data_IF_385878711711
#
_entry.id   IF_385878711711
#
_cell.length_a   1.000
_cell.length_b   1.000
_cell.length_c   1.000
_cell.angle_alpha   90.00
_cell.angle_beta   90.00
_cell.angle_gamma   90.00
#
_symmetry.space_group_name_H-M   'P 1'
#
loop_
_entity.id
_entity.type
_entity.pdbx_description
1 polymer ?
#
# COMPACT_ATOMS: atom_id res chain seq x y z
N UNK A 1 -10.20 -17.95 26.90
CA UNK A 1 -10.92 -16.77 25.60
C UNK A 1 -11.73 -17.16 24.77
N UNK A 2 -12.40 -16.47 24.95
CA UNK A 2 -13.63 -16.21 23.29
C UNK A 2 -12.89 -16.03 22.30
N UNK A 3 -12.85 -16.55 21.04
CA UNK A 3 -12.79 -15.83 19.84
C UNK A 3 -13.84 -15.12 19.61
N UNK A 4 -13.43 -13.99 19.64
CA UNK A 4 -14.52 -12.63 19.00
C UNK A 4 -14.48 -12.88 17.57
N UNK A 5 -15.69 -13.35 17.41
CA UNK A 5 -15.79 -13.24 15.39
C UNK A 5 -15.14 -12.53 14.98
N UNK A 6 -14.76 -13.23 13.35
CA UNK A 6 -14.00 -11.74 12.77
C UNK A 6 -15.05 -10.36 12.58
N UNK A 7 -14.22 -9.51 12.91
CA UNK A 7 -15.13 -8.23 12.95
C UNK A 7 -15.83 -8.24 12.19
N UNK A 8 -16.49 -7.01 11.83
CA UNK A 8 -17.05 -6.71 10.51
C UNK A 8 -16.08 -5.74 9.69
N UNK A 9 -15.16 -5.68 10.12
CA UNK A 9 -14.11 -4.58 9.47
C UNK A 9 -13.51 -5.35 8.95
N UNK A 10 -12.82 -6.61 9.18
CA UNK A 10 -11.63 -7.53 8.56
C UNK A 10 -12.77 -7.97 7.42
N UNK A 11 -14.12 -8.44 7.48
CA UNK A 11 -15.15 -8.97 6.48
C UNK A 11 -15.18 -7.77 5.44
N UNK A 12 -15.68 -6.47 5.62
CA UNK A 12 -15.67 -5.18 5.24
C UNK A 12 -14.46 -5.06 3.70
N UNK A 13 -13.30 -5.01 4.92
CA UNK A 13 -11.97 -4.96 4.12
C UNK A 13 -11.46 -5.85 3.31
N UNK A 14 -11.73 -7.30 3.30
CA UNK A 14 -11.55 -8.76 2.63
C UNK A 14 -12.46 -8.64 1.61
N UNK A 15 -13.95 -7.71 1.27
CA UNK A 15 -14.55 -7.58 0.57
C UNK A 15 -14.31 -6.40 -0.49
N UNK A 16 -13.75 -5.38 -0.07
CA UNK A 16 -13.54 -4.42 -0.69
C UNK A 16 -12.26 -4.46 -1.32
N UNK A 17 -11.35 -5.44 -0.93
CA UNK A 17 -10.07 -5.90 -1.49
C UNK A 17 -10.45 -6.63 -2.93
N UNK A 18 -11.21 -7.39 -2.61
CA UNK A 18 -11.67 -8.42 -3.41
C UNK A 18 -12.66 -7.79 -5.02
N UNK A 19 -13.29 -6.95 -4.28
CA UNK A 19 -14.36 -6.37 -5.30
C UNK A 19 -13.16 -5.41 -6.53
N UNK A 20 -12.85 -4.74 -5.48
CA UNK A 20 -11.73 -3.66 -6.78
C UNK A 20 -10.57 -4.68 -7.36
N UNK A 21 -9.68 -6.16 -7.08
CA UNK A 21 -9.09 -6.81 -7.67
C UNK A 21 -10.06 -7.55 -8.68
N UNK A 22 -11.11 -7.72 -8.50
CA UNK A 22 -11.73 -8.11 -9.42
C UNK A 22 -12.32 -7.46 -10.32
N UNK A 23 -12.33 -5.76 -10.17
CA UNK A 23 -12.62 -5.01 -11.18
C UNK A 23 -11.59 -4.90 -11.98
N UNK A 24 -10.75 -5.03 -11.84
CA UNK A 24 -9.22 -4.51 -12.31
C UNK A 24 -8.89 -5.52 -13.53
N UNK A 25 -9.18 -7.03 -12.61
CA UNK A 25 -9.10 -8.29 -13.57
C UNK A 25 -9.95 -8.25 -14.41
N UNK A 26 -11.57 -8.24 -14.44
CA UNK A 26 -12.90 -8.20 -15.12
C UNK A 26 -12.48 -6.99 -16.61
N UNK A 27 -11.74 -5.87 -16.52
CA UNK A 27 -11.31 -4.85 -17.16
C UNK A 27 -10.21 -4.93 -17.96
N UNK A 28 -9.12 -6.06 -17.10
CA UNK A 28 -7.82 -6.30 -18.21
C UNK A 28 -8.16 -7.69 -18.87
N UNK A 29 -9.04 -8.42 -18.57
CA UNK A 29 -9.46 -9.59 -19.72
C UNK A 29 -10.40 -8.73 -20.89
N UNK A 30 -11.45 -7.95 -20.58
CA UNK A 30 -12.23 -7.29 -21.48
C UNK A 30 -11.21 -6.53 -22.37
N UNK A 31 -10.29 -6.11 -21.98
CA UNK A 31 -9.43 -5.27 -22.55
C UNK A 31 -8.46 -6.26 -23.75
N UNK A 32 -7.85 -6.99 -23.13
CA UNK A 32 -7.44 -8.52 -23.76
C UNK A 32 -7.83 -8.95 -24.83
N UNK A 33 -9.39 -9.42 -24.77
CA UNK A 33 -10.22 -9.92 -25.06
C UNK A 33 -10.27 -9.23 -26.40
N UNK A 34 -11.18 -8.05 -26.58
CA UNK A 34 -11.60 -6.98 -27.47
C UNK A 34 -10.68 -6.00 -28.03
N UNK A 35 -9.38 -5.82 -27.87
CA UNK A 35 -8.11 -5.11 -28.22
C UNK A 35 -9.07 -3.70 -28.16
N UNK A 36 -7.89 -2.39 -28.54
CA UNK A 36 -8.26 -1.65 -28.67
C UNK A 36 -9.24 -0.70 -28.86
N UNK A 37 -10.21 -1.79 -29.74
CA UNK A 37 -11.47 -1.41 -30.31
C UNK A 37 -13.09 -1.27 -29.59
N UNK A 38 -12.28 -2.15 -28.71
CA UNK A 38 -13.61 -2.07 -27.55
C UNK A 38 -13.71 -1.15 -26.68
N UNK A 39 -13.01 0.40 -26.74
CA UNK A 39 -13.18 1.61 -26.19
C UNK A 39 -13.22 1.09 -24.26
N UNK A 40 -12.37 -0.15 -24.31
CA UNK A 40 -12.33 -0.40 -22.67
C UNK A 40 -10.81 -0.02 -22.06
N UNK A 41 -11.08 0.95 -21.14
CA UNK A 41 -9.42 1.48 -20.70
C UNK A 41 -8.05 0.07 -20.40
N UNK A 42 -7.22 0.51 -20.94
CA UNK A 42 -6.32 -0.48 -20.19
C UNK A 42 -5.74 -0.41 -18.65
N UNK A 43 -4.60 -1.46 -18.55
CA UNK A 43 -5.05 -1.50 -16.96
C UNK A 43 -4.12 -0.31 -16.49
N UNK A 44 -3.17 0.54 -17.44
CA UNK A 44 -2.40 1.23 -17.05
C UNK A 44 -3.10 2.45 -17.00
N UNK A 45 -4.16 2.36 -17.42
CA UNK A 45 -5.27 4.08 -16.65
C UNK A 45 -5.83 3.50 -15.60
N UNK A 46 -5.64 2.21 -15.10
CA UNK A 46 -5.96 2.34 -13.54
C UNK A 46 -5.27 2.77 -12.83
N UNK A 47 -3.82 2.70 -12.67
CA UNK A 47 -2.57 2.88 -12.12
C UNK A 47 -2.36 3.90 -11.65
N UNK A 48 -2.52 4.35 -10.46
CA UNK A 48 -2.30 5.68 -9.60
C UNK A 48 -0.88 6.22 -9.55
N UNK A 49 0.30 5.19 -9.63
CA UNK A 49 1.10 6.04 -9.44
C UNK A 49 1.75 6.53 -10.68
N UNK A 50 1.06 5.57 -12.10
CA UNK A 50 2.09 6.48 -13.65
C UNK A 50 1.20 8.06 -13.55
N UNK A 51 -0.22 8.24 -12.80
CA UNK A 51 -0.67 9.27 -12.73
C UNK A 51 0.24 10.46 -11.75
N UNK A 52 1.40 10.65 -10.56
CA UNK A 52 1.98 10.68 -9.95
C UNK A 52 3.33 11.12 -10.62
N UNK A 53 3.60 10.36 -11.37
CA UNK A 53 4.64 10.39 -11.96
C UNK A 53 4.70 11.61 -13.26
N UNK A 54 3.30 11.53 -13.64
CA UNK A 54 2.39 12.31 -14.81
C UNK A 54 2.95 13.86 -14.07
N UNK A 55 2.71 14.04 -12.88
CA UNK A 55 2.52 15.24 -12.42
C UNK A 55 3.33 15.80 -12.02
N UNK A 56 4.48 14.63 -11.31
CA UNK A 56 6.04 15.21 -11.07
C UNK A 56 6.83 15.52 -12.14
N UNK A 57 6.48 15.26 -13.63
CA UNK A 57 7.00 15.85 -14.83
C UNK A 57 6.72 16.81 -15.06
N UNK A 58 5.23 17.07 -14.78
CA UNK A 58 4.55 18.61 -15.19
C UNK A 58 5.09 19.65 -14.64
N UNK A 59 5.83 19.24 -12.97
CA UNK A 59 5.63 20.20 -12.19
C UNK A 59 7.39 20.65 -12.30
N UNK A 60 8.22 19.60 -12.51
CA UNK A 60 9.60 19.85 -12.69
C UNK A 60 9.96 20.56 -14.47
N UNK A 61 9.53 19.66 -15.28
CA UNK A 61 9.61 20.24 -16.31
C UNK A 61 8.65 21.24 -17.37
N UNK A 62 7.60 21.32 -16.72
CA UNK A 62 6.32 21.88 -17.67
C UNK A 62 5.41 20.96 -18.89
N UNK A 63 6.37 19.65 -18.93
CA UNK A 63 5.23 18.57 -19.90
C UNK A 63 4.60 17.67 -19.45
N UNK A 64 3.67 17.75 -19.96
CA UNK A 64 2.56 16.53 -19.97
C UNK A 64 3.52 15.11 -20.43
N UNK A 65 3.30 14.26 -20.60
CA UNK A 65 3.68 12.95 -20.89
C UNK A 65 2.26 12.33 -21.73
N UNK A 66 2.38 12.43 -22.98
CA UNK A 66 1.68 12.19 -24.60
C UNK A 66 0.82 10.24 -23.82
N UNK A 67 1.20 9.76 -23.18
CA UNK A 67 0.97 8.32 -23.25
C UNK A 67 0.24 8.00 -21.89
N UNK A 68 -0.18 9.33 -20.92
CA UNK A 68 -1.03 9.07 -19.76
C UNK A 68 -2.18 8.90 -19.98
N UNK A 69 -3.39 7.72 -19.64
CA UNK A 69 -4.32 8.98 -19.32
C UNK A 69 -4.67 9.70 -18.51
N UNK A 70 -6.01 10.76 -19.00
CA UNK A 70 -6.38 11.84 -17.86
C UNK A 70 -6.92 11.33 -16.46
N UNK A 71 -7.31 9.90 -16.78
CA UNK A 71 -7.58 9.21 -15.70
C UNK A 71 -6.81 8.89 -14.16
N UNK A 72 -5.55 8.66 -14.58
CA UNK A 72 -4.18 8.47 -13.95
C UNK A 72 -3.89 9.67 -13.36
N UNK A 73 -4.15 10.82 -13.54
CA UNK A 73 -4.15 12.03 -13.38
C UNK A 73 -4.97 12.57 -11.72
N UNK A 74 -6.46 11.96 -12.27
CA UNK A 74 -7.29 11.78 -11.42
C UNK A 74 -7.04 11.57 -10.67
N UNK A 75 -6.74 9.66 -10.48
CA UNK A 75 -6.36 9.36 -10.02
C UNK A 75 -5.48 9.21 -8.82
N UNK A 76 -4.56 9.91 -9.76
CA UNK A 76 -2.78 9.97 -8.60
C UNK A 76 -3.28 11.32 -7.86
N UNK A 77 -4.00 12.41 -7.71
CA UNK A 77 -4.29 13.52 -7.27
C UNK A 77 -5.72 13.00 -6.15
N UNK A 78 -6.57 12.47 -6.62
CA UNK A 78 -7.52 11.73 -5.28
C UNK A 78 -6.55 10.80 -4.35
N UNK A 79 -6.22 9.80 -4.96
CA UNK A 79 -4.81 9.21 -4.17
C UNK A 79 -3.76 10.20 -3.01
N UNK A 80 -3.88 11.16 -3.46
CA UNK A 80 -2.55 12.27 -2.37
C UNK A 80 -3.19 12.59 -1.65
N UNK A 81 -4.66 13.40 -2.68
CA UNK A 81 -5.91 13.90 -1.38
C UNK A 81 -6.33 12.87 -0.43
N UNK A 82 -6.80 11.70 -0.92
CA UNK A 82 -7.22 10.76 0.09
C UNK A 82 -6.44 10.18 1.51
N UNK A 83 -4.53 10.52 0.73
CA UNK A 83 -3.72 10.50 2.25
C UNK A 83 -3.29 11.15 2.72
N UNK A 84 -3.72 12.52 3.01
CA UNK A 84 -3.99 13.21 3.41
C UNK A 84 -4.97 12.96 4.72
N UNK A 85 -6.04 12.68 3.85
CA UNK A 85 -7.15 12.47 5.03
C UNK A 85 -7.18 10.97 5.89
N UNK A 86 -6.69 10.22 5.10
CA UNK A 86 -6.84 8.98 6.17
C UNK A 86 -5.58 7.79 5.95
N UNK A 87 -3.78 8.73 5.57
CA UNK A 87 -3.34 7.94 5.97
C UNK A 87 -2.78 7.09 4.19
N UNK A 88 -2.10 5.53 4.55
CA UNK A 88 -1.86 4.55 3.69
C UNK A 88 -2.84 3.87 3.43
N UNK A 89 -4.00 4.35 4.26
CA UNK A 89 -5.60 3.41 3.76
C UNK A 89 -5.71 2.94 2.74
N UNK A 90 -5.24 3.59 1.61
CA UNK A 90 -5.30 2.97 -0.07
C UNK A 90 -4.77 1.77 0.29
N UNK A 91 -3.35 1.61 0.83
CA UNK A 91 -2.76 0.10 0.53
C UNK A 91 -3.33 -1.03 1.12
N UNK A 92 -4.30 -0.18 2.50
CA UNK A 92 -4.90 -1.47 3.14
C UNK A 92 -6.33 -1.95 2.90
N UNK A 93 -7.08 -1.16 1.91
CA UNK A 93 -8.54 -0.95 1.32
C UNK A 93 -8.60 -1.48 0.45
N UNK A 94 -8.04 -0.99 -0.36
CA UNK A 94 -8.15 -0.48 -2.21
C UNK A 94 -7.02 -1.60 -2.91
N UNK A 95 -6.12 -1.25 -2.92
CA UNK A 95 -4.49 -1.30 -4.06
C UNK A 95 -4.63 -3.22 -4.17
N UNK A 96 -4.92 -3.64 -5.05
CA UNK A 96 -5.36 -5.64 -5.45
C UNK A 96 -3.87 -5.91 -5.32
N UNK A 97 -2.77 -4.91 -5.55
CA UNK A 97 -1.44 -5.55 -4.86
C UNK A 97 -1.33 -6.23 -3.16
N UNK A 98 -1.67 -4.85 -2.63
CA UNK A 98 -2.03 -5.01 -1.20
C UNK A 98 -3.01 -6.06 -0.80
N UNK A 99 -3.93 -6.54 -1.73
CA UNK A 99 -4.64 -7.64 -1.53
C UNK A 99 -3.98 -9.00 -1.64
N UNK A 100 -3.30 -9.13 -2.76
CA UNK A 100 -2.59 -10.54 -2.98
C UNK A 100 -1.72 -10.99 -2.23
N UNK A 101 -0.58 -9.75 -1.88
CA UNK A 101 0.13 -10.38 -0.95
C UNK A 101 -0.67 -10.88 0.66
N UNK A 102 -1.54 -10.09 1.05
CA UNK A 102 -2.23 -10.22 2.50
C UNK A 102 -3.03 -12.20 1.90
N UNK A 103 -3.48 -12.62 0.50
CA UNK A 103 -3.88 -13.51 0.26
C UNK A 103 -2.48 -14.76 0.22
N UNK A 104 -1.95 -13.90 0.13
CA UNK A 104 -0.99 -15.43 0.43
C UNK A 104 -0.11 -15.53 1.42
N UNK A 105 0.38 -13.94 2.91
CA UNK A 105 -0.33 -14.34 4.20
C UNK A 105 -1.25 -15.17 4.54
N UNK A 106 -2.11 -15.53 3.98
CA UNK A 106 -3.10 -16.05 4.47
C UNK A 106 -3.06 -17.44 3.92
N UNK A 107 -2.90 -17.81 2.73
CA UNK A 107 -2.38 -19.28 2.66
C UNK A 107 -1.27 -20.04 3.55
N UNK A 108 0.32 -19.04 3.20
CA UNK A 108 0.88 -19.36 3.95
C UNK A 108 1.08 -19.80 5.54
N UNK A 109 -0.28 -18.93 6.54
CA UNK A 109 -0.59 -19.98 7.80
C UNK A 109 -0.97 -20.76 7.32
N UNK A 110 -2.09 -20.78 6.94
CA UNK A 110 -2.83 -22.05 6.32
C UNK A 110 -2.04 -23.55 6.51
N UNK A 111 -0.99 -23.46 5.44
CA UNK A 111 -0.24 -24.36 4.78
C UNK A 111 0.84 -24.60 6.17
N UNK A 112 0.64 -23.83 7.22
CA UNK A 112 1.82 -23.59 8.55
C UNK A 112 3.04 -23.63 8.41
N UNK A 113 3.17 -22.78 6.78
CA UNK A 113 4.78 -22.73 6.67
C UNK A 113 5.39 -21.52 7.76
N UNK A 114 6.25 -21.44 8.09
CA UNK A 114 6.61 -20.61 9.06
C UNK A 114 7.19 -19.27 8.23
N UNK A 115 6.95 -17.92 9.00
CA UNK A 115 7.31 -16.72 8.89
C UNK A 115 8.87 -16.33 8.85
N UNK A 116 9.16 -15.96 7.57
CA UNK A 116 10.83 -15.47 7.47
C UNK A 116 10.79 -14.60 8.41
N UNK A 117 11.42 -14.50 9.66
CA UNK A 117 11.04 -13.06 10.19
C UNK A 117 12.72 -12.32 10.25
N UNK A 118 12.69 -11.08 9.23
CA UNK A 118 13.44 -10.01 9.37
C UNK A 118 14.08 -9.47 10.64
N UNK A 119 15.26 -9.82 11.11
CA UNK A 119 15.58 -8.64 11.89
C UNK A 119 15.81 -7.07 11.75
N UNK A 120 15.26 -6.98 13.16
CA UNK A 120 14.54 -5.13 13.22
C UNK A 120 15.26 -4.50 12.43
N UNK A 121 16.88 -4.52 12.89
CA UNK A 121 18.11 -3.59 12.12
C UNK A 121 18.11 -3.72 10.31
N UNK A 122 18.12 -5.04 9.96
CA UNK A 122 17.40 -5.40 8.84
C UNK A 122 16.30 -4.42 7.89
N UNK A 123 15.20 -4.77 8.19
CA UNK A 123 14.03 -4.13 7.98
C UNK A 123 13.78 -2.75 8.38
N UNK A 124 14.44 -2.25 9.17
CA UNK A 124 14.74 -0.81 9.01
C UNK A 124 15.36 -0.08 7.80
N UNK A 125 16.41 -0.58 7.53
CA UNK A 125 17.44 -0.90 6.68
C UNK A 125 16.90 -1.02 5.23
N UNK A 126 16.34 -2.06 5.22
CA UNK A 126 15.68 -2.37 3.90
C UNK A 126 13.95 -1.32 3.56
N UNK A 127 13.79 -1.04 4.05
CA UNK A 127 12.46 0.21 4.05
C UNK A 127 12.66 1.36 4.12
N UNK A 128 14.01 1.65 3.88
CA UNK A 128 14.51 3.01 2.97
C UNK A 128 14.69 2.42 1.28
N UNK A 129 14.81 1.36 1.15
CA UNK A 129 14.71 0.65 -0.32
C UNK A 129 13.67 1.57 -1.38
N UNK A 130 12.59 1.38 -0.51
CA UNK A 130 11.07 2.14 -1.32
C UNK A 130 11.65 3.36 -1.83
N UNK A 131 12.52 4.31 -0.78
CA UNK A 131 12.74 5.68 -1.13
C UNK A 131 13.45 5.81 -2.27
N UNK A 132 14.22 4.88 -2.38
CA UNK A 132 15.48 4.73 -3.30
C UNK A 132 15.08 4.49 -4.51
N UNK A 133 14.10 3.65 -5.00
CA UNK A 133 13.45 2.79 -5.90
C UNK A 133 12.49 4.64 -5.98
N UNK A 134 12.13 5.17 -5.54
CA UNK A 134 10.95 6.10 -5.48
C UNK A 134 11.79 7.26 -6.47
N UNK A 135 13.16 7.44 -5.73
CA UNK A 135 14.08 8.45 -6.23
C UNK A 135 14.38 8.42 -7.63
N UNK A 136 14.62 7.23 -7.73
CA UNK A 136 15.40 6.72 -9.00
C UNK A 136 14.44 6.32 -10.00
N UNK A 137 12.74 6.23 -9.79
CA UNK A 137 12.10 6.24 -10.75
C UNK A 137 12.06 7.45 -11.29
N UNK A 138 11.59 8.53 -10.18
CA UNK A 138 11.37 9.87 -10.39
C UNK A 138 12.71 11.06 -11.56
N UNK A 139 13.58 10.49 -10.93
CA UNK A 139 15.23 10.90 -11.70
C UNK A 139 15.15 10.41 -13.40
N UNK A 140 14.53 8.79 -13.76
CA UNK A 140 14.35 8.50 -14.60
C UNK A 140 13.75 9.02 -15.47
N UNK A 141 12.21 9.06 -15.03
CA UNK A 141 10.72 9.94 -15.73
C UNK A 141 11.41 11.07 -16.34
N UNK A 142 12.16 12.06 -15.43
CA UNK A 142 12.07 12.96 -15.76
C UNK A 142 13.31 12.92 -17.26
N UNK A 143 14.62 12.12 -16.57
CA UNK A 143 15.37 12.96 -17.76
C UNK A 143 15.23 11.85 -19.36
N UNK A 144 14.53 10.87 -19.24
CA UNK A 144 13.88 10.16 -20.56
C UNK A 144 12.62 10.24 -21.06
N UNK A 145 11.90 11.00 -20.62
CA UNK A 145 10.76 11.73 -21.07
C UNK A 145 9.74 10.38 -21.00
N UNK A 146 9.58 9.62 -20.62
CA UNK A 146 9.24 7.97 -20.60
C UNK A 146 8.38 7.83 -19.10
N UNK A 147 7.53 6.94 -19.38
CA UNK A 147 7.17 6.21 -17.82
C UNK A 147 8.34 4.76 -17.64
N UNK A 148 8.98 5.28 -17.06
CA UNK A 148 10.13 4.38 -17.13
C UNK A 148 9.80 3.08 -16.58
N UNK A 149 9.19 3.22 -15.33
CA UNK A 149 8.70 2.09 -14.56
C UNK A 149 7.64 1.05 -15.07
N UNK A 150 7.08 1.64 -15.91
CA UNK A 150 5.75 0.41 -16.58
C UNK A 150 6.46 -0.45 -17.40
N UNK A 151 7.28 -0.29 -17.79
CA UNK A 151 8.26 -1.70 -18.29
C UNK A 151 8.59 -3.03 -17.25
N UNK A 152 8.69 -2.15 -16.20
CA UNK A 152 9.53 -3.20 -15.19
C UNK A 152 7.95 -3.30 -13.57
N UNK A 153 6.98 -2.58 -14.04
CA UNK A 153 6.42 -3.23 -12.72
C UNK A 153 5.64 -3.88 -12.74
N UNK A 154 5.31 -4.77 -11.57
CA UNK A 154 4.97 -6.11 -11.48
C UNK A 154 3.59 -5.60 -11.02
N UNK A 155 2.94 -4.66 -10.96
CA UNK A 155 1.27 -4.37 -10.32
C UNK A 155 0.81 -4.70 -12.68
N UNK A 156 1.54 -3.54 -13.66
CA UNK A 156 1.19 -3.88 -15.09
C UNK A 156 1.18 -5.61 -14.75
N UNK A 157 2.32 -6.38 -14.73
CA UNK A 157 2.35 -7.86 -15.20
C UNK A 157 1.42 -8.50 -14.57
N UNK A 158 1.27 -8.03 -13.53
CA UNK A 158 0.37 -9.13 -12.66
C UNK A 158 -1.07 -8.83 -13.01
N UNK A 159 -1.85 -7.99 -12.96
CA UNK A 159 -3.05 -7.68 -13.01
C UNK A 159 -3.66 -7.24 -14.37
N UNK A 160 -2.24 -6.78 -15.46
CA UNK A 160 -2.92 -6.48 -17.20
C UNK A 160 -3.65 -8.10 -17.46
N UNK A 161 -3.02 -9.38 -17.18
CA UNK A 161 -3.45 -10.19 -18.00
C UNK A 161 -2.11 -10.52 -19.19
N UNK A 162 -1.61 -9.49 -19.43
CA UNK A 162 -0.64 -9.70 -20.70
C UNK A 162 -0.05 -11.18 -20.64
N UNK A 163 0.59 -11.60 -19.58
CA UNK A 163 1.17 -12.78 -20.04
C UNK A 163 -0.03 -13.82 -20.28
N UNK A 164 -0.76 -13.47 -20.04
CA UNK A 164 -1.47 -14.77 -20.70
C UNK A 164 -2.46 -14.74 -21.94
N UNK A 165 -2.76 -13.16 -22.35
CA UNK A 165 -3.04 -12.73 -23.85
C UNK A 165 -1.79 -12.73 -24.67
N UNK A 166 -0.58 -12.51 -24.36
CA UNK A 166 0.41 -12.01 -25.30
C UNK A 166 1.85 -11.97 -24.83
N UNK A 167 2.05 -13.29 -24.49
CA UNK A 167 3.66 -13.63 -23.98
C UNK A 167 4.39 -13.79 -24.93
N UNK A 168 5.54 -12.83 -24.17
CA UNK A 168 6.95 -12.33 -24.80
C UNK A 168 7.79 -12.82 -23.82
N UNK A 169 8.67 -13.97 -23.90
CA UNK A 169 9.52 -13.87 -22.72
C UNK A 169 11.14 -13.05 -23.14
N UNK A 170 11.19 -13.15 -24.41
CA UNK A 170 12.49 -12.28 -25.10
C UNK A 170 12.41 -10.68 -24.51
N UNK A 171 11.33 -10.24 -24.52
CA UNK A 171 11.44 -8.32 -24.52
C UNK A 171 11.09 -8.38 -23.03
N UNK A 172 10.28 -9.10 -22.31
CA UNK A 172 9.36 -8.86 -20.88
C UNK A 172 10.03 -10.08 -19.85
N UNK A 173 10.98 -10.71 -19.99
CA UNK A 173 11.68 -11.21 -18.84
C UNK A 173 12.00 -10.72 -17.97
N UNK A 174 12.53 -9.22 -17.55
CA UNK A 174 12.88 -8.81 -16.56
C UNK A 174 11.60 -8.60 -15.52
N UNK A 175 10.53 -7.84 -16.11
CA UNK A 175 9.15 -7.97 -15.84
C UNK A 175 8.48 -9.40 -14.95
N UNK A 176 8.90 -10.03 -15.53
CA UNK A 176 8.30 -11.65 -15.28
C UNK A 176 8.89 -11.76 -14.11
N UNK A 177 10.30 -11.94 -13.99
CA UNK A 177 11.16 -12.12 -12.82
C UNK A 177 11.12 -11.78 -11.65
N UNK A 178 11.12 -10.21 -11.88
CA UNK A 178 10.26 -9.00 -10.55
C UNK A 178 9.38 -9.87 -10.03
N UNK A 179 8.45 -9.88 -10.96
CA UNK A 179 7.11 -10.18 -10.43
C UNK A 179 7.05 -11.85 -9.82
N UNK A 180 7.78 -12.60 -10.38
CA UNK A 180 7.92 -13.62 -9.75
C UNK A 180 8.68 -13.79 -8.24
N UNK A 181 9.99 -13.03 -8.09
CA UNK A 181 9.97 -13.03 -6.94
C UNK A 181 9.94 -12.34 -6.20
N UNK A 182 9.12 -11.71 -6.26
CA UNK A 182 7.79 -10.76 -5.26
C UNK A 182 7.22 -11.68 -5.19
N UNK A 183 6.12 -12.41 -5.62
CA UNK A 183 5.74 -13.33 -5.41
C UNK A 183 5.93 -14.53 -4.54
N UNK A 184 6.78 -14.63 -4.79
CA UNK A 184 7.54 -15.50 -3.51
C UNK A 184 8.40 -14.98 -2.73
N UNK A 185 8.73 -14.37 -2.48
CA UNK A 185 9.11 -13.37 -1.52
C UNK A 185 8.15 -13.27 -0.49
N UNK A 186 6.83 -12.28 -1.00
CA UNK A 186 5.81 -11.97 -0.24
C UNK A 186 5.21 -12.91 0.21
N UNK A 187 5.22 -14.37 -0.28
CA UNK A 187 4.67 -15.36 0.03
C UNK A 187 5.81 -15.44 1.66
N UNK A 188 6.55 -15.74 2.14
CA UNK A 188 7.70 -15.71 3.29
C UNK A 188 7.57 -14.50 3.87
N UNK A 189 7.61 -13.15 3.38
CA UNK A 189 7.64 -12.35 4.47
C UNK A 189 6.58 -11.38 4.34
N UNK A 190 6.31 -11.15 4.93
CA UNK A 190 4.03 -10.37 4.87
C UNK A 190 4.74 -8.91 3.93
N UNK A 191 3.85 -8.81 3.17
CA UNK A 191 3.76 -7.59 2.65
C UNK A 191 4.88 -6.80 1.93
N UNK A 192 6.36 -8.02 1.33
CA UNK A 192 7.37 -7.39 1.45
C UNK A 192 7.91 -6.56 -0.26
N UNK A 193 6.85 -6.14 -0.84
CA UNK A 193 6.85 -5.35 -2.03
C UNK A 193 6.35 -3.96 -1.28
N UNK A 194 5.81 -3.64 -0.29
CA UNK A 194 4.69 -2.71 0.13
C UNK A 194 5.55 -1.80 0.69
N UNK A 195 6.34 -3.29 1.47
CA UNK A 195 7.22 -2.19 3.02
C UNK A 195 8.72 -1.58 2.19
N UNK A 196 9.32 -2.18 1.31
CA UNK A 196 10.76 -1.99 0.83
C UNK A 196 10.85 -1.83 -0.14
N UNK A 197 10.19 -2.24 -1.53
CA UNK A 197 10.06 -1.77 -2.56
C UNK A 197 9.35 -0.78 -3.46
N UNK A 198 8.25 -0.73 -2.83
CA UNK A 198 7.09 -0.28 -3.73
C UNK A 198 7.41 1.71 -3.79
N UNK A 199 7.46 1.96 -4.96
CA UNK A 199 7.93 3.45 -5.25
C UNK A 199 6.52 4.23 -4.66
N UNK A 200 4.78 4.01 -4.73
CA UNK A 200 3.67 3.99 -4.21
C UNK A 200 3.88 4.22 -2.68
N UNK A 201 4.13 3.23 -2.21
CA UNK A 201 4.10 2.78 -0.86
C UNK A 201 4.95 4.23 -0.06
N UNK A 202 5.79 4.12 -0.87
CA UNK A 202 6.96 5.20 -0.70
C UNK A 202 6.56 6.69 -0.44
N UNK A 203 5.78 7.69 -1.59
CA UNK A 203 5.14 8.42 -1.44
C UNK A 203 4.07 8.32 -0.46
N UNK A 204 3.11 7.07 -0.56
CA UNK A 204 2.08 6.97 0.61
C UNK A 204 2.84 7.56 2.38
N UNK A 205 3.95 6.54 2.37
CA UNK A 205 4.77 6.93 3.71
C UNK A 205 5.11 8.46 4.52
N UNK A 206 5.61 9.24 3.29
CA UNK A 206 6.24 10.09 3.18
C UNK A 206 4.85 11.47 3.91
N UNK A 207 3.82 11.44 3.02
CA UNK A 207 2.45 12.03 2.66
C UNK A 207 1.82 11.91 4.19
N UNK A 208 1.40 10.46 4.91
CA UNK A 208 0.69 10.14 5.64
C UNK A 208 1.26 10.28 7.16
N UNK A 209 2.87 11.00 7.09
CA UNK A 209 3.55 11.76 8.30
C UNK A 209 2.25 13.27 8.49
N UNK A 210 1.46 13.66 7.78
CA UNK A 210 0.50 14.96 8.00
C UNK A 210 -0.83 14.54 7.66
N UNK A 211 -1.43 12.91 8.07
CA UNK A 211 -2.30 13.03 7.37
C UNK A 211 -3.88 13.13 8.98
N UNK A 212 -4.68 13.15 8.10
CA UNK A 212 -5.53 14.18 9.07
C UNK A 212 -6.09 13.30 10.52
N UNK A 213 -6.31 11.84 9.70
CA UNK A 213 -6.85 10.58 10.53
C UNK A 213 -5.97 9.62 10.63
N UNK A 214 -5.76 9.21 11.90
CA UNK A 214 -4.23 8.37 12.41
C UNK A 214 -4.58 7.79 13.96
N UNK A 215 -4.14 6.35 13.76
CA UNK A 215 -4.29 5.34 14.89
C UNK A 215 -3.43 6.34 16.19
N UNK A 216 -4.56 6.29 17.05
CA UNK A 216 -4.21 6.97 18.45
C UNK A 216 -3.76 5.42 19.27
N UNK A 217 -3.12 6.06 20.58
CA UNK A 217 -2.86 5.01 21.49
C UNK A 217 -3.34 5.45 22.75
N UNK A 218 -4.17 5.36 24.12
CA UNK A 218 -4.17 5.73 24.84
C UNK A 218 -3.37 4.84 26.28
N UNK A 219 -1.66 5.41 26.19
CA UNK A 219 -0.80 5.22 26.92
C UNK A 219 -1.67 4.71 28.93
N UNK A 220 -2.72 5.24 29.13
CA UNK A 220 -3.40 4.99 30.53
C UNK A 220 -3.93 4.39 30.71
N UNK A 221 -4.50 3.66 29.52
CA UNK A 221 -5.47 2.58 29.51
C UNK A 221 -5.15 1.09 29.11
N UNK A 222 -3.34 1.16 28.05
CA UNK A 222 -2.74 0.50 27.58
C UNK A 222 -1.93 -0.45 29.00
N UNK A 223 -2.63 -1.63 28.97
CA UNK A 223 -2.11 -2.57 29.48
C UNK A 223 -0.52 -3.72 28.94
N UNK A 224 0.24 -3.21 27.96
CA UNK A 224 1.46 -3.31 27.40
C UNK A 224 1.51 -4.86 27.14
N UNK A 225 0.85 -5.48 26.61
CA UNK A 225 0.48 -6.68 26.04
C UNK A 225 1.13 -7.13 24.56
N UNK A 226 1.72 -5.74 23.86
CA UNK A 226 2.15 -6.09 22.27
C UNK A 226 1.49 -6.83 21.86
N UNK A 227 0.29 -7.00 21.70
CA UNK A 227 -0.83 -8.00 20.83
C UNK A 227 -0.94 -6.97 19.54
N UNK A 228 -1.36 -5.90 19.55
CA UNK A 228 -1.42 -4.69 18.40
C UNK A 228 -0.13 -4.78 18.07
N UNK A 229 1.33 -4.71 17.99
CA UNK A 229 2.71 -5.13 17.60
C UNK A 229 2.49 -6.56 16.32
N UNK A 230 1.96 -7.50 17.23
CA UNK A 230 2.05 -9.10 16.46
C UNK A 230 1.14 -8.89 15.34
N UNK A 231 -0.02 -8.38 15.54
CA UNK A 231 -0.90 -8.25 14.69
C UNK A 231 -1.01 -7.37 13.30
N UNK A 232 0.09 -6.42 13.31
CA UNK A 232 0.26 -5.36 12.31
C UNK A 232 1.08 -6.21 11.39
N UNK A 233 0.49 -5.96 9.92
CA UNK A 233 0.63 -6.85 8.53
C UNK A 233 1.88 -6.17 8.36
N UNK A 234 2.34 -5.02 8.66
CA UNK A 234 3.68 -4.03 8.32
C UNK A 234 4.66 -4.03 9.31
N UNK A 235 4.41 -4.93 10.28
CA UNK A 235 5.72 -4.98 11.99
C UNK A 235 5.95 -3.41 12.18
N UNK A 236 4.58 -2.53 12.21
CA UNK A 236 5.04 -1.08 13.20
C UNK A 236 4.63 -1.43 14.49
N UNK A 237 5.79 -1.43 15.39
CA UNK A 237 5.67 -1.15 16.28
C UNK A 237 4.37 -0.56 17.38
N UNK A 238 3.51 -0.60 17.54
CA UNK A 238 2.48 0.66 17.51
C UNK A 238 2.48 0.53 19.25
N UNK A 239 3.17 -0.42 20.17
CA UNK A 239 3.02 -0.30 21.36
C UNK A 239 4.13 0.87 22.11
N UNK A 240 4.47 1.02 20.79
CA UNK A 240 5.85 1.82 21.54
C UNK A 240 5.42 3.23 20.90
N UNK A 241 3.89 3.82 20.39
CA UNK A 241 3.84 5.19 19.75
C UNK A 241 2.53 5.30 20.06
N UNK A 242 2.63 6.86 20.72
CA UNK A 242 1.09 7.35 20.51
C UNK A 242 0.22 7.48 19.66
N UNK A 243 1.02 7.89 18.57
CA UNK A 243 0.29 7.98 17.44
C UNK A 243 1.00 7.27 16.23
N UNK A 244 0.94 6.18 15.61
CA UNK A 244 0.87 6.24 14.31
C UNK A 244 0.91 6.40 13.12
N UNK A 245 1.65 7.02 11.89
CA UNK A 245 1.16 7.84 10.88
C UNK A 245 1.83 7.01 9.78
N UNK A 246 3.38 7.04 9.77
CA UNK A 246 3.81 6.76 8.58
C UNK A 246 4.31 5.17 8.48
N UNK A 247 4.04 4.37 7.38
CA UNK A 247 3.79 3.44 7.40
C UNK A 247 2.63 2.66 7.89
N UNK A 248 1.63 3.21 8.17
CA UNK A 248 0.42 2.78 8.54
C UNK A 248 -0.64 2.35 7.37
N UNK A 249 -1.18 1.22 6.88
CA UNK A 249 -1.79 0.88 5.99
C UNK A 249 -3.36 1.26 6.50
N UNK A 250 -3.68 1.90 7.20
CA UNK A 250 -5.39 1.99 7.68
C UNK A 250 -5.96 0.49 8.08
N UNK A 251 -5.35 -0.61 8.30
CA UNK A 251 -6.25 -1.69 8.27
C UNK A 251 -6.94 -1.95 9.46
N UNK A 252 -6.37 -1.46 10.61
CA UNK A 252 -6.99 -1.37 11.61
C UNK A 252 -7.06 -2.73 12.61
N UNK A 253 -6.35 -3.84 12.05
CA UNK A 253 -6.17 -4.98 12.72
C UNK A 253 -5.70 -4.94 14.39
N UNK A 254 -5.12 -3.66 14.80
CA UNK A 254 -4.25 -3.26 15.78
C UNK A 254 -5.45 -2.81 16.91
N UNK A 255 -6.79 -2.31 16.32
CA UNK A 255 -8.10 -1.61 17.42
C UNK A 255 -8.98 -3.20 17.57
N UNK A 256 -8.47 -3.95 16.23
CA UNK A 256 -9.14 -5.15 16.47
C UNK A 256 -8.74 -6.01 17.89
N UNK A 257 -7.76 -6.40 17.38
CA UNK A 257 -7.01 -7.37 18.17
C UNK A 257 -6.70 -6.40 19.93
N UNK A 258 -7.08 -5.31 20.23
CA UNK A 258 -6.60 -4.84 21.77
C UNK A 258 -7.69 -5.41 22.21
N UNK A 259 -6.97 -6.04 23.31
CA UNK A 259 -8.12 -6.85 24.45
C UNK A 259 -8.98 -5.70 25.27
N UNK A 260 -8.32 -4.47 25.58
CA UNK A 260 -8.93 -3.34 26.21
C UNK A 260 -9.55 -2.16 24.88
N UNK A 261 -10.76 -2.19 25.46
CA UNK A 261 -11.71 -1.37 24.92
C UNK A 261 -10.96 -0.05 24.85
N UNK A 262 -11.36 1.07 23.42
CA UNK A 262 -11.10 2.39 23.65
C UNK A 262 -9.77 2.94 23.64
N UNK A 263 -8.54 2.10 24.12
CA UNK A 263 -7.19 1.94 23.86
C UNK A 263 -6.83 2.61 22.61
N UNK A 264 -6.63 1.57 21.93
CA UNK A 264 -6.69 2.05 20.51
C UNK A 264 -7.39 2.41 19.38
N UNK A 265 -7.85 3.66 18.81
CA UNK A 265 -8.47 4.25 18.23
C UNK A 265 -8.40 5.37 16.54
N UNK A 266 -9.31 5.48 16.04
CA UNK A 266 -8.71 6.21 15.10
C UNK A 266 -9.24 7.70 15.40
N UNK A 267 -8.52 8.60 15.68
CA UNK A 267 -8.21 9.99 16.31
C UNK A 267 -7.95 10.93 15.31
N UNK A 268 -8.11 12.30 15.48
CA UNK A 268 -7.81 13.47 14.39
C UNK A 268 -6.44 14.08 15.03
N UNK A 269 -5.54 14.86 14.30
CA UNK A 269 -4.41 15.34 14.42
C UNK A 269 -5.24 16.32 15.78
N UNK A 270 -6.39 17.38 15.49
CA UNK A 270 -6.69 18.30 16.52
C UNK A 270 -6.75 17.73 17.78
N UNK A 271 -7.53 16.62 17.96
CA UNK A 271 -7.33 15.80 19.43
C UNK A 271 -5.88 15.82 20.13
N UNK A 272 -4.70 16.02 19.39
CA UNK A 272 -3.55 15.48 20.08
C UNK A 272 -2.99 16.71 20.88
N UNK A 273 -3.81 18.45 20.14
CA UNK A 273 -3.06 19.22 20.63
C UNK A 273 -4.29 19.85 22.31
N UNK A 274 -5.28 19.52 22.02
CA UNK A 274 -5.93 19.30 23.66
C UNK A 274 -5.35 18.72 25.01
N UNK A 275 -5.14 17.44 24.58
CA UNK A 275 -4.82 16.55 25.33
C UNK A 275 -3.43 16.79 25.61
N UNK A 276 -2.43 17.53 24.79
CA UNK A 276 -0.95 17.99 25.52
C UNK A 276 -1.42 19.66 26.28
N UNK A 277 -2.14 20.26 26.01
CA UNK A 277 -2.69 21.88 26.34
C UNK A 277 -2.96 21.20 28.17
N UNK A 278 -4.10 19.88 28.35
CA UNK A 278 -4.58 19.77 29.45
C UNK A 278 -3.52 19.50 30.49
N UNK A 279 -2.48 18.79 29.72
CA UNK A 279 -1.70 18.00 30.59
C UNK A 279 -0.28 19.41 31.50
N UNK A 280 -0.18 20.69 30.63
CA UNK A 280 0.49 21.53 30.88
C UNK A 280 -0.12 22.58 31.99
N UNK A 281 -1.34 22.35 31.73
CA UNK A 281 -2.22 23.38 33.03
C UNK A 281 -2.18 23.01 34.18
N UNK A 282 -1.50 21.30 34.62
CA UNK A 282 -1.97 20.76 35.88
C UNK A 282 -0.61 20.90 36.56
N UNK A 283 0.28 21.44 35.97
CA UNK A 283 1.66 20.84 36.74
C UNK A 283 2.21 22.72 37.85
#
# INVERSE_FOLDING_TARGET
MKSKNPSHTHIIRRLVQFGFALFILVTAARHGLGGEEAGVASTDALCPFGGLETLWRLVVNGRYIPKTHASNVVLGVGLLVGTVLAGGAFCGWICPFGGLQDLLTALRRRLRVPELRVPDKADRILGYGRYLVLAGILYATVSTAKLWFASFDPYRTIFSLSWLFEFNWATSWPAYTISLAIIVGSFFVPRLWCRYLCPLGGTLSLLSRISLFRIRRDTSTCIDCKKCDKACPVRIKVSDKRSVTADCIGCLQCIETCPVPDTLYVGTIVESAHAAESKEGVA
#
